data_IF_804541850322
#
_entry.id   IF_804541850322
#
_cell.length_a   1.000
_cell.length_b   1.000
_cell.length_c   1.000
_cell.angle_alpha   90.00
_cell.angle_beta   90.00
_cell.angle_gamma   90.00
#
_symmetry.space_group_name_H-M   'P 1'
#
loop_
_entity.id
_entity.type
_entity.pdbx_description
1 polymer ?
#
# COMPACT_ATOMS: atom_id res chain seq x y z
N UNK A 1 26.22 13.14 -19.90
CA UNK A 1 26.37 12.08 -19.98
C UNK A 1 25.37 10.75 -19.55
N UNK A 2 24.47 10.75 -20.40
CA UNK A 2 23.37 10.33 -19.58
C UNK A 2 23.81 8.47 -19.98
N UNK A 3 23.14 7.83 -19.10
CA UNK A 3 23.35 6.84 -19.28
C UNK A 3 22.29 6.03 -19.59
N UNK A 4 22.25 5.43 -20.89
CA UNK A 4 21.21 4.71 -21.24
C UNK A 4 20.83 3.42 -21.30
N UNK A 5 20.29 3.26 -20.42
CA UNK A 5 19.41 2.35 -19.62
C UNK A 5 19.54 1.45 -21.02
N UNK A 6 19.89 -0.22 -20.90
CA UNK A 6 19.88 -0.75 -21.37
C UNK A 6 18.45 -1.19 -21.89
N UNK A 7 18.04 -1.33 -23.10
CA UNK A 7 16.44 -2.13 -23.42
C UNK A 7 17.10 -3.20 -24.03
N UNK A 8 16.96 -4.44 -23.80
CA UNK A 8 16.98 -5.82 -24.45
C UNK A 8 16.00 -5.84 -25.20
N UNK A 9 16.02 -6.28 -26.38
CA UNK A 9 14.81 -6.41 -27.51
C UNK A 9 15.26 -8.06 -27.46
N UNK A 10 14.14 -8.76 -27.02
CA UNK A 10 14.10 -10.29 -26.53
C UNK A 10 14.18 -10.96 -27.54
N UNK A 11 12.88 -10.57 -27.90
CA UNK A 11 12.10 -10.85 -29.63
C UNK A 11 12.02 -10.91 -30.68
N UNK A 12 12.70 -9.41 -30.87
CA UNK A 12 13.44 -9.08 -32.03
C UNK A 12 12.31 -8.40 -32.91
N UNK A 13 11.42 -8.00 -32.25
CA UNK A 13 10.15 -7.03 -33.25
C UNK A 13 10.58 -5.70 -33.34
N UNK A 14 11.32 -5.08 -32.66
CA UNK A 14 11.93 -3.77 -32.54
C UNK A 14 10.82 -3.02 -31.44
N UNK A 15 10.00 -3.76 -30.93
CA UNK A 15 9.15 -2.96 -29.70
C UNK A 15 10.27 -3.46 -28.16
N UNK A 16 10.79 -2.13 -27.89
CA UNK A 16 11.10 -2.43 -26.68
C UNK A 16 10.19 -2.29 -25.67
N UNK A 17 10.16 -3.98 -25.26
CA UNK A 17 8.89 -4.14 -24.06
C UNK A 17 10.08 -3.36 -23.19
N UNK A 18 9.44 -2.67 -22.51
CA UNK A 18 9.70 -2.40 -20.78
C UNK A 18 8.83 -3.29 -19.85
N UNK A 19 9.69 -4.25 -19.74
CA UNK A 19 9.01 -5.36 -18.77
C UNK A 19 9.08 -4.65 -17.30
N UNK A 20 7.96 -3.79 -17.61
CA UNK A 20 7.30 -2.64 -16.05
C UNK A 20 7.78 -3.67 -14.94
N UNK A 21 8.62 -4.33 -14.28
CA UNK A 21 9.00 -4.91 -13.21
C UNK A 21 7.91 -4.25 -12.46
N UNK A 22 6.76 -5.45 -12.50
CA UNK A 22 5.59 -5.49 -11.62
C UNK A 22 5.72 -4.62 -10.32
N UNK A 23 5.35 -3.33 -10.17
CA UNK A 23 5.95 -2.53 -8.98
C UNK A 23 5.26 -3.40 -8.09
N UNK A 24 5.77 -4.17 -7.07
CA UNK A 24 5.57 -5.17 -5.93
C UNK A 24 4.20 -4.59 -5.65
N UNK A 25 2.76 -5.09 -5.71
CA UNK A 25 1.86 -5.13 -5.09
C UNK A 25 1.56 -4.90 -4.45
N UNK A 26 1.97 -3.21 -4.83
CA UNK A 26 1.85 -2.65 -2.83
C UNK A 26 0.28 -2.23 -2.41
N UNK A 27 -0.69 -2.86 -2.03
CA UNK A 27 -1.83 -3.23 -1.67
C UNK A 27 -2.22 -1.57 -0.73
N UNK A 28 -2.94 -0.57 -1.28
CA UNK A 28 -3.20 0.43 -0.65
C UNK A 28 -3.10 0.06 0.54
N UNK A 29 -2.93 0.76 1.54
CA UNK A 29 -3.68 0.24 3.21
C UNK A 29 -2.54 -1.10 3.82
N UNK A 30 -2.05 -1.92 2.82
CA UNK A 30 -1.41 -2.91 4.10
C UNK A 30 -0.14 -2.55 4.03
N UNK A 31 0.08 -1.65 5.50
CA UNK A 31 1.17 -1.40 6.09
C UNK A 31 2.20 -2.69 6.34
N UNK A 32 1.74 -3.46 6.46
CA UNK A 32 3.03 -4.65 7.34
C UNK A 32 3.32 -6.00 5.98
N UNK A 33 2.81 -5.24 4.82
CA UNK A 33 2.95 -6.21 3.36
C UNK A 33 2.24 -7.89 3.45
N UNK A 34 1.49 -7.93 4.03
CA UNK A 34 0.63 -9.45 4.21
C UNK A 34 -0.34 -9.88 3.02
N UNK A 35 -0.31 -8.72 2.28
CA UNK A 35 -1.51 -8.92 1.28
C UNK A 35 -2.58 -8.80 1.74
N UNK A 36 -3.19 -8.32 3.00
CA UNK A 36 -4.23 -7.92 3.38
C UNK A 36 -4.99 -6.52 4.28
N UNK A 37 -5.42 -5.95 3.58
CA UNK A 37 -5.70 -4.75 4.63
C UNK A 37 -6.54 -5.26 5.52
N UNK A 38 -5.94 -5.13 6.69
CA UNK A 38 -6.93 -4.91 7.87
C UNK A 38 -7.10 -4.02 9.31
N UNK A 39 -7.19 -4.64 10.45
CA UNK A 39 -7.05 -3.58 11.98
C UNK A 39 -5.65 -3.72 12.30
N UNK A 40 -5.11 -5.04 11.85
CA UNK A 40 -3.50 -5.12 12.22
C UNK A 40 -3.23 -3.89 11.38
N UNK A 41 -3.21 -3.51 9.99
CA UNK A 41 -2.42 -2.29 9.37
C UNK A 41 -2.93 -0.85 10.38
N UNK A 42 -4.51 -1.44 10.39
CA UNK A 42 -4.17 0.11 11.29
C UNK A 42 -3.97 0.26 12.23
N UNK A 43 -3.47 -0.38 13.24
CA UNK A 43 -3.32 -0.55 14.76
C UNK A 43 -1.43 -0.29 14.48
N UNK A 44 -1.08 -0.78 13.63
CA UNK A 44 1.03 -0.89 12.92
C UNK A 44 0.71 0.47 12.90
N UNK A 45 0.12 1.51 12.15
CA UNK A 45 -0.05 2.74 11.65
C UNK A 45 -0.44 3.67 12.80
N UNK A 46 -1.34 3.49 13.44
CA UNK A 46 -1.18 4.00 14.49
C UNK A 46 -0.51 4.14 15.75
N UNK A 47 0.02 2.74 15.89
CA UNK A 47 0.93 3.08 17.17
C UNK A 47 2.24 3.20 15.96
N UNK A 48 2.73 3.89 15.39
CA UNK A 48 3.86 4.12 14.35
C UNK A 48 3.54 5.85 14.56
N UNK A 49 2.87 6.26 14.33
CA UNK A 49 1.99 8.03 14.72
C UNK A 49 2.51 7.74 16.33
N UNK A 50 2.35 7.06 17.02
CA UNK A 50 2.25 7.71 18.33
C UNK A 50 3.61 7.18 18.88
N UNK A 51 4.52 7.10 18.01
CA UNK A 51 6.06 7.17 18.00
C UNK A 51 6.60 5.57 19.01
N UNK A 52 5.21 4.80 19.19
CA UNK A 52 5.81 3.68 19.76
C UNK A 52 7.17 2.83 18.89
N UNK A 53 8.00 2.53 20.44
CA UNK A 53 9.55 1.63 19.80
C UNK A 53 8.95 -0.09 19.48
N UNK A 54 9.78 0.38 18.26
CA UNK A 54 9.28 -1.16 17.87
C UNK A 54 8.58 -1.14 16.49
N UNK A 55 7.68 0.07 16.20
CA UNK A 55 6.24 -0.47 15.56
C UNK A 55 7.46 0.54 13.78
N UNK A 56 8.39 0.84 13.86
CA UNK A 56 8.77 1.74 12.76
C UNK A 56 9.48 0.46 12.01
N UNK A 57 10.00 -0.38 12.12
CA UNK A 57 10.53 -1.85 11.25
C UNK A 57 8.66 -2.73 11.17
N UNK A 58 7.83 -2.51 11.75
CA UNK A 58 6.75 -3.03 11.26
C UNK A 58 6.15 -2.54 10.06
N UNK A 59 6.29 -1.65 10.15
CA UNK A 59 5.55 -0.59 8.61
C UNK A 59 6.90 -0.96 7.77
N UNK A 60 6.57 -1.76 6.82
CA UNK A 60 7.12 -2.68 5.87
C UNK A 60 7.37 -1.91 4.20
N UNK A 61 5.73 -1.21 4.03
CA UNK A 61 5.52 -0.26 2.89
C UNK A 61 4.30 1.26 3.36
N UNK A 62 6.11 1.85 3.18
CA UNK A 62 5.55 3.12 3.52
C UNK A 62 4.55 3.67 2.16
N UNK A 63 4.66 3.10 0.94
CA UNK A 63 3.73 3.18 0.06
C UNK A 63 2.38 3.19 -0.18
N UNK A 64 2.03 1.87 0.70
CA UNK A 64 1.18 1.66 1.19
C UNK A 64 0.33 1.94 2.18
N UNK A 65 1.08 2.82 3.24
CA UNK A 65 0.29 3.60 4.21
C UNK A 65 0.04 4.83 4.08
N UNK A 66 1.03 6.03 2.88
CA UNK A 66 0.65 6.50 2.19
C UNK A 66 -0.65 6.64 1.51
N UNK A 67 -2.08 6.78 1.91
CA UNK A 67 -2.85 6.64 1.18
C UNK A 67 -3.94 8.00 0.56
N UNK A 68 -3.65 9.20 1.01
CA UNK A 68 -3.80 10.43 0.61
C UNK A 68 -3.04 10.94 -0.86
N UNK A 69 -1.77 10.28 -0.98
CA UNK A 69 -0.49 10.26 -2.02
C UNK A 69 0.18 11.68 -1.46
N UNK A 70 0.68 12.05 -0.47
CA UNK A 70 0.75 13.36 -0.20
C UNK A 70 2.25 13.04 0.49
N UNK A 71 2.92 12.33 0.24
CA UNK A 71 3.90 11.73 1.09
C UNK A 71 4.50 11.67 1.61
N UNK A 72 3.47 12.21 3.22
CA UNK A 72 3.73 12.17 4.42
C UNK A 72 2.68 11.53 4.97
N UNK A 73 2.92 9.89 5.79
CA UNK A 73 2.10 9.52 6.63
C UNK A 73 2.08 9.91 8.01
N UNK A 74 0.46 10.06 7.94
CA UNK A 74 0.34 11.03 9.25
C UNK A 74 -1.11 10.82 9.44
N UNK A 75 -1.70 11.44 10.72
CA UNK A 75 -3.56 10.59 11.19
C UNK A 75 -4.52 11.00 9.83
N UNK A 76 -4.29 11.52 8.79
CA UNK A 76 -5.50 11.57 7.61
C UNK A 76 -5.33 10.00 6.92
N UNK A 77 -3.88 9.91 6.95
CA UNK A 77 -4.06 8.06 6.00
C UNK A 77 -4.59 7.09 7.11
N UNK A 78 -4.22 7.33 8.55
CA UNK A 78 -4.97 6.18 9.76
C UNK A 78 -6.32 6.49 9.58
N UNK A 79 -7.02 8.05 9.21
CA UNK A 79 -8.20 7.82 8.90
C UNK A 79 -9.43 7.76 7.70
N UNK A 80 -8.24 7.47 6.89
CA UNK A 80 -8.73 6.75 4.97
C UNK A 80 -8.96 5.59 5.26
N UNK A 81 -7.93 4.65 6.34
CA UNK A 81 -7.75 3.46 6.91
C UNK A 81 -8.52 2.74 7.38
N UNK A 82 -9.11 3.43 8.41
CA UNK A 82 -10.44 3.17 9.27
C UNK A 82 -11.50 3.39 8.50
N UNK A 83 -11.36 4.24 7.65
CA UNK A 83 -12.99 4.65 7.00
C UNK A 83 -12.74 3.24 6.03
N UNK A 84 -12.14 3.05 5.21
CA UNK A 84 -12.14 1.62 4.72
C UNK A 84 -12.38 0.28 5.19
N UNK A 85 -11.86 0.42 6.14
CA UNK A 85 -12.10 -0.88 6.95
C UNK A 85 -13.24 -1.00 7.81
N UNK A 86 -13.70 0.28 7.95
CA UNK A 86 -15.41 0.40 9.20
C UNK A 86 -16.41 0.35 7.43
N UNK A 87 -16.34 0.46 6.48
CA UNK A 87 -16.94 0.92 5.56
C UNK A 87 -17.55 -0.86 5.02
N UNK A 88 -17.53 -1.78 5.55
CA UNK A 88 -17.67 -3.37 5.13
C UNK A 88 -17.91 -4.21 6.05
N UNK A 89 -18.82 -3.90 7.05
CA UNK A 89 -19.58 -4.50 7.90
C UNK A 89 -20.81 -4.49 8.20
N UNK A 90 -21.40 -3.31 8.29
CA UNK A 90 -22.57 -2.81 8.77
C UNK A 90 -23.40 -2.66 8.10
N UNK A 91 -24.20 -3.68 6.68
CA UNK A 91 -25.18 -3.51 6.01
C UNK A 91 -25.37 -4.89 5.22
N UNK A 92 -24.73 -5.95 4.66
CA UNK A 92 -24.73 -6.93 4.22
C UNK A 92 -26.03 -8.33 4.83
N UNK A 93 -26.33 -7.75 5.86
CA UNK A 93 -27.03 -8.64 6.56
C UNK A 93 -28.43 -8.33 7.03
N UNK A 94 -29.12 -7.36 6.80
CA UNK A 94 -30.30 -6.94 6.98
C UNK A 94 -31.00 -7.77 5.86
N UNK A 95 -31.10 -9.41 6.66
CA UNK A 95 -32.43 -10.56 5.32
C UNK A 95 -33.11 -10.31 4.77
N UNK A 96 -33.82 -10.40 4.03
CA UNK A 96 -35.04 -11.00 3.50
C UNK A 96 -35.85 -10.91 4.95
N UNK A 97 -36.79 -10.13 4.59
CA UNK A 97 -38.57 -10.25 4.72
C UNK A 97 -39.58 -9.16 3.51
#
# INVERSE_FOLDING_TARGET
MEEVKIIADTDGDGEYETELAAEPDVLPGDVNADNTVDRKDLLILSRYLAGWTGYEEKLVSKTAANLNGDDTIDARDRMILARHLNGVSGYEQISRQ
#
